data_IF_715175465455
#
_entry.id   IF_715175465455
#
_cell.length_a   1.000
_cell.length_b   1.000
_cell.length_c   1.000
_cell.angle_alpha   90.00
_cell.angle_beta   90.00
_cell.angle_gamma   90.00
#
_symmetry.space_group_name_H-M   'P 1'
#
loop_
_entity.id
_entity.type
_entity.pdbx_description
1 polymer ?
#
# COMPACT_ATOMS: atom_id res chain seq x y z
N UNK A 1 17.48 -35.92 -4.75
CA UNK A 1 18.18 -34.52 -3.95
C UNK A 1 18.74 -34.07 -4.59
N UNK A 2 17.91 -32.48 -4.38
CA UNK A 2 18.49 -31.60 -6.09
C UNK A 2 19.09 -30.62 -5.17
N UNK A 3 20.42 -30.22 -5.58
CA UNK A 3 21.31 -29.81 -5.31
C UNK A 3 20.60 -28.12 -5.74
N UNK A 4 20.81 -27.20 -4.69
CA UNK A 4 20.35 -25.66 -5.23
C UNK A 4 21.30 -25.08 -5.89
N UNK A 5 20.73 -24.51 -6.83
CA UNK A 5 21.08 -23.23 -8.05
C UNK A 5 22.56 -23.04 -7.66
N UNK A 6 23.75 -23.25 -8.48
CA UNK A 6 24.42 -23.19 -8.87
C UNK A 6 24.55 -21.43 -9.79
N UNK A 7 24.56 -20.15 -8.57
CA UNK A 7 24.32 -18.82 -8.81
C UNK A 7 25.37 -18.42 -9.50
N UNK A 8 24.97 -18.29 -10.89
CA UNK A 8 25.78 -17.81 -11.58
C UNK A 8 27.08 -16.46 -11.63
N UNK A 9 28.33 -16.18 -10.95
CA UNK A 9 28.54 -14.95 -10.28
C UNK A 9 28.48 -13.68 -11.54
N UNK A 10 27.72 -12.60 -10.87
CA UNK A 10 28.17 -11.67 -11.97
C UNK A 10 29.21 -11.02 -12.01
N UNK A 11 30.23 -11.84 -13.39
CA UNK A 11 30.84 -10.70 -13.70
C UNK A 11 31.44 -9.55 -13.94
N UNK A 12 32.34 -8.63 -13.31
CA UNK A 12 32.73 -7.18 -13.61
C UNK A 12 33.85 -7.60 -13.97
N UNK A 13 34.46 -7.25 -15.14
CA UNK A 13 35.89 -6.95 -15.79
C UNK A 13 36.41 -6.14 -15.66
N UNK A 14 36.83 -4.88 -15.14
CA UNK A 14 37.70 -4.21 -14.71
C UNK A 14 38.98 -4.21 -14.24
N UNK A 15 39.84 -4.39 -14.90
CA UNK A 15 41.09 -4.92 -14.40
C UNK A 15 41.79 -6.11 -13.14
N UNK A 16 41.82 -7.14 -14.16
CA UNK A 16 42.15 -8.65 -13.98
C UNK A 16 41.76 -8.75 -12.17
N UNK A 17 40.62 -8.23 -11.27
CA UNK A 17 40.71 -8.70 -9.77
C UNK A 17 38.70 -8.93 -9.90
N UNK A 18 38.51 -10.50 -9.70
CA UNK A 18 37.44 -11.11 -9.55
C UNK A 18 36.74 -10.57 -8.41
N UNK A 19 35.70 -9.32 -8.63
CA UNK A 19 34.69 -8.73 -7.27
C UNK A 19 33.66 -10.01 -6.54
N UNK A 20 33.93 -10.00 -5.69
CA UNK A 20 32.43 -10.80 -5.04
C UNK A 20 31.44 -10.19 -5.13
N UNK A 21 30.17 -11.46 -5.50
CA UNK A 21 28.80 -10.45 -5.42
C UNK A 21 28.50 -9.45 -4.61
N UNK A 22 29.11 -9.34 -3.49
CA UNK A 22 28.49 -7.63 -2.67
C UNK A 22 29.02 -6.59 -2.77
N UNK A 23 30.84 -6.95 -3.36
CA UNK A 23 32.05 -6.06 -3.85
C UNK A 23 31.14 -5.16 -5.47
N UNK A 24 30.95 -6.18 -6.33
CA UNK A 24 29.88 -5.68 -7.69
C UNK A 24 28.62 -5.07 -7.09
N UNK A 25 27.93 -5.66 -6.49
CA UNK A 25 26.79 -4.54 -6.01
C UNK A 25 27.07 -3.17 -6.06
N UNK A 26 28.47 -3.24 -4.43
CA UNK A 26 28.65 -2.20 -3.86
C UNK A 26 29.37 -1.21 -5.24
N UNK A 27 29.84 -1.86 -6.02
CA UNK A 27 30.57 -0.98 -6.87
C UNK A 27 29.23 -0.32 -8.22
N UNK A 28 28.33 -1.05 -8.29
CA UNK A 28 27.05 -0.52 -9.45
C UNK A 28 26.47 0.47 -8.65
N UNK A 29 26.31 0.35 -7.33
CA UNK A 29 25.46 1.21 -6.29
C UNK A 29 26.58 2.74 -7.15
N UNK A 30 27.56 2.67 -6.86
CA UNK A 30 28.66 3.61 -6.88
C UNK A 30 28.84 4.43 -7.66
N UNK A 31 28.78 3.57 -8.89
CA UNK A 31 28.92 4.24 -10.07
C UNK A 31 27.33 4.69 -10.43
N UNK A 32 26.49 4.12 -10.16
CA UNK A 32 25.10 4.70 -10.17
C UNK A 32 24.85 6.00 -9.81
N UNK A 33 25.67 5.55 -8.79
CA UNK A 33 24.71 7.71 -7.95
C UNK A 33 25.54 8.28 -8.48
N UNK A 34 26.97 8.45 -9.06
CA UNK A 34 27.36 8.85 -9.73
C UNK A 34 27.12 9.52 -10.82
N UNK A 35 26.39 8.92 -11.70
CA UNK A 35 25.67 9.37 -12.74
C UNK A 35 24.04 9.93 -12.94
N UNK A 36 23.70 9.48 -11.40
CA UNK A 36 22.43 9.84 -10.91
C UNK A 36 21.76 10.63 -10.29
N UNK A 37 23.29 11.30 -9.42
CA UNK A 37 22.80 12.51 -9.48
C UNK A 37 22.87 13.76 -9.85
N UNK A 38 21.20 13.79 -10.25
CA UNK A 38 20.92 15.15 -11.15
C UNK A 38 20.56 15.90 -10.09
N UNK A 39 21.18 17.11 -10.00
CA UNK A 39 21.02 18.27 -9.30
C UNK A 39 18.87 19.00 -9.85
N UNK A 40 18.05 18.10 -8.97
CA UNK A 40 17.09 18.85 -9.75
C UNK A 40 16.91 20.07 -8.62
N UNK A 41 16.80 21.13 -9.51
CA UNK A 41 16.55 22.96 -9.00
C UNK A 41 15.81 22.80 -8.15
N UNK A 42 15.62 24.02 -7.03
CA UNK A 42 14.43 23.81 -5.95
C UNK A 42 13.02 24.63 -7.30
N UNK A 43 13.32 25.05 -8.26
CA UNK A 43 12.18 25.53 -8.77
C UNK A 43 11.08 24.14 -9.33
N UNK A 44 11.99 23.13 -9.67
CA UNK A 44 11.17 22.21 -10.34
C UNK A 44 10.82 21.28 -9.26
N UNK A 45 11.40 21.00 -7.88
CA UNK A 45 10.90 20.51 -6.87
C UNK A 45 9.84 21.31 -5.66
N UNK A 46 9.93 23.04 -5.91
CA UNK A 46 8.56 23.59 -6.03
C UNK A 46 7.37 23.09 -6.98
N UNK A 47 7.44 23.06 -8.44
CA UNK A 47 6.63 22.73 -9.20
C UNK A 47 5.91 21.12 -9.30
N UNK A 48 6.70 20.45 -8.79
CA UNK A 48 6.19 18.79 -8.18
C UNK A 48 5.55 19.09 -7.29
N UNK A 49 6.14 19.56 -6.02
CA UNK A 49 5.06 19.75 -4.96
C UNK A 49 3.74 20.53 -5.49
N UNK A 50 3.77 21.32 -6.18
CA UNK A 50 2.51 21.86 -6.65
C UNK A 50 1.63 20.81 -7.57
N UNK A 51 1.69 20.58 -8.24
CA UNK A 51 1.23 19.71 -9.02
C UNK A 51 0.93 18.59 -8.49
N UNK A 52 1.47 17.90 -6.83
CA UNK A 52 1.04 16.76 -6.53
C UNK A 52 -0.53 17.15 -4.87
N UNK A 53 0.06 18.85 -4.73
CA UNK A 53 -1.23 19.03 -3.97
C UNK A 53 -2.49 19.05 -4.68
N UNK A 54 -2.34 19.82 -5.92
CA UNK A 54 -3.19 19.82 -6.69
C UNK A 54 -4.07 18.65 -7.28
N UNK A 55 -3.36 17.52 -7.31
CA UNK A 55 -3.99 16.39 -7.53
C UNK A 55 -5.02 15.95 -6.78
N UNK A 56 -4.32 16.06 -5.17
CA UNK A 56 -4.42 16.01 -3.94
C UNK A 56 -5.90 16.76 -3.75
N UNK A 57 -5.94 17.71 -4.12
CA UNK A 57 -7.01 18.91 -4.16
C UNK A 57 -7.92 18.13 -4.75
N UNK A 58 -7.72 17.79 -5.94
CA UNK A 58 -9.21 16.90 -7.03
C UNK A 58 -9.81 15.53 -6.15
N UNK A 59 -8.48 14.80 -5.61
CA UNK A 59 -9.06 13.86 -4.79
C UNK A 59 -9.74 14.09 -3.53
N UNK A 60 -9.65 14.85 -2.94
CA UNK A 60 -10.67 15.53 -1.79
C UNK A 60 -11.65 15.72 -1.99
N UNK A 61 -12.62 14.38 -2.22
CA UNK A 61 -14.32 15.29 -1.96
C UNK A 61 -14.13 16.46 -1.09
N UNK A 62 -15.11 16.83 -1.30
CA UNK A 62 -15.90 18.00 -0.41
C UNK A 62 -16.09 17.26 1.15
N UNK A 63 -15.46 17.80 2.20
CA UNK A 63 -15.56 17.27 3.04
C UNK A 63 -16.89 17.06 4.02
N UNK A 64 -18.14 18.21 3.65
CA UNK A 64 -19.55 17.93 3.73
C UNK A 64 -20.16 16.83 2.57
N UNK A 65 -19.29 16.49 1.68
CA UNK A 65 -20.18 15.43 0.83
C UNK A 65 -19.79 14.09 1.97
N UNK A 66 -18.94 13.61 2.25
CA UNK A 66 -18.40 12.40 3.04
C UNK A 66 -19.61 12.13 4.00
N UNK A 67 -19.72 12.90 5.11
CA UNK A 67 -20.95 12.62 5.96
C UNK A 67 -22.44 12.47 5.84
N UNK A 68 -22.63 12.86 4.39
CA UNK A 68 -24.07 13.51 3.65
C UNK A 68 -24.53 12.41 2.98
N UNK A 69 -23.29 11.31 2.50
CA UNK A 69 -23.58 10.39 1.27
C UNK A 69 -23.88 8.97 2.40
N UNK A 70 -24.93 8.26 1.95
CA UNK A 70 -25.36 7.19 2.70
C UNK A 70 -23.94 5.92 2.42
N UNK A 71 -24.16 5.15 3.44
CA UNK A 71 -22.68 4.15 3.41
C UNK A 71 -23.07 3.43 2.25
N UNK A 72 -22.03 2.60 1.46
CA UNK A 72 -22.01 1.52 0.36
C UNK A 72 -22.11 0.39 0.91
N UNK A 73 -22.65 -0.64 -0.30
CA UNK A 73 -22.17 -2.02 0.19
C UNK A 73 -20.46 -2.40 0.21
N UNK A 74 -19.71 -1.66 -0.57
CA UNK A 74 -18.19 -1.65 -1.01
C UNK A 74 -17.27 -1.43 0.28
N UNK A 75 -18.15 -0.62 1.20
CA UNK A 75 -17.08 -0.06 2.26
C UNK A 75 -17.90 -0.86 3.46
N UNK A 76 -18.53 -1.53 3.82
CA UNK A 76 -19.24 -2.21 4.43
C UNK A 76 -18.28 -3.51 4.07
N UNK A 77 -18.29 -4.06 3.31
CA UNK A 77 -17.41 -5.54 2.85
C UNK A 77 -16.11 -5.23 3.08
N UNK A 78 -15.40 -4.04 2.56
CA UNK A 78 -14.08 -3.58 3.02
C UNK A 78 -14.09 -3.67 4.55
N UNK A 79 -14.64 -2.99 4.98
CA UNK A 79 -14.76 -3.21 6.54
C UNK A 79 -14.46 -4.18 7.58
N UNK A 80 -15.64 -4.95 7.11
CA UNK A 80 -15.91 -6.60 7.57
C UNK A 80 -14.81 -7.41 7.35
N UNK A 81 -13.64 -7.09 6.42
CA UNK A 81 -12.83 -7.74 5.78
C UNK A 81 -11.21 -7.32 6.68
N UNK A 82 -11.45 -5.99 6.83
CA UNK A 82 -9.98 -5.55 7.35
C UNK A 82 -10.54 -5.82 9.10
N UNK A 83 -11.49 -6.32 9.44
CA UNK A 83 -11.93 -6.00 10.77
C UNK A 83 -11.03 -7.16 11.46
N UNK A 84 -10.21 -7.66 12.90
CA UNK A 84 -9.22 -7.88 13.21
C UNK A 84 -10.05 -9.12 13.74
N UNK A 85 -9.84 -10.52 13.80
CA UNK A 85 -10.31 -11.92 14.05
C UNK A 85 -9.84 -12.23 15.67
N UNK A 86 -10.38 -12.90 16.34
CA UNK A 86 -9.78 -13.22 17.50
C UNK A 86 -10.39 -12.13 18.79
N UNK A 87 -10.80 -10.91 18.42
CA UNK A 87 -11.20 -9.86 19.16
C UNK A 87 -12.14 -10.78 20.54
N UNK A 88 -11.96 -10.38 21.82
CA UNK A 88 -13.41 -10.72 22.63
C UNK A 88 -14.78 -10.10 22.56
N UNK A 89 -15.76 -11.19 22.41
CA UNK A 89 -17.01 -10.12 21.87
C UNK A 89 -17.33 -9.25 23.17
N UNK A 90 -17.93 -8.39 22.80
CA UNK A 90 -18.80 -7.36 22.71
C UNK A 90 -19.91 -7.54 24.57
N UNK A 91 -20.73 -7.22 24.54
CA UNK A 91 -21.71 -7.57 25.61
C UNK A 91 -22.59 -8.24 25.07
N UNK A 92 -22.71 -8.07 23.95
CA UNK A 92 -24.05 -8.40 23.09
C UNK A 92 -23.26 -10.13 22.73
N UNK A 93 -22.37 -10.58 22.95
CA UNK A 93 -22.09 -11.70 22.44
C UNK A 93 -21.32 -11.59 21.08
N UNK A 94 -21.48 -10.86 20.27
CA UNK A 94 -21.41 -10.87 19.35
C UNK A 94 -19.66 -10.91 18.68
N UNK A 95 -19.22 -11.49 17.75
CA UNK A 95 -17.60 -11.86 17.50
C UNK A 95 -17.33 -11.44 15.85
N UNK A 96 -16.63 -10.97 15.74
CA UNK A 96 -15.88 -10.28 14.34
C UNK A 96 -16.17 -11.51 13.32
N UNK A 97 -15.63 -12.61 13.99
CA UNK A 97 -16.05 -13.61 12.83
C UNK A 97 -17.42 -13.88 12.42
N UNK A 98 -18.40 -13.69 13.25
CA UNK A 98 -19.83 -13.70 13.08
C UNK A 98 -20.11 -12.76 11.76
N UNK A 99 -19.60 -11.41 12.31
CA UNK A 99 -19.91 -10.00 11.12
C UNK A 99 -19.19 -10.38 9.56
N UNK A 100 -17.99 -11.27 10.04
CA UNK A 100 -17.30 -11.48 8.80
C UNK A 100 -18.19 -12.61 8.03
N UNK A 101 -18.74 -13.56 8.65
CA UNK A 101 -19.46 -14.77 7.79
C UNK A 101 -21.08 -14.56 7.30
N UNK A 102 -21.31 -13.17 7.85
CA UNK A 102 -22.62 -12.89 7.70
C UNK A 102 -23.29 -12.78 6.02
N UNK A 103 -24.21 -13.59 5.43
CA UNK A 103 -25.26 -13.49 4.59
C UNK A 103 -25.49 -12.36 3.65
N UNK A 104 -25.45 -11.86 2.70
CA UNK A 104 -25.80 -11.05 1.72
C UNK A 104 -26.99 -10.56 2.43
N UNK A 105 -27.95 -10.80 2.48
CA UNK A 105 -29.33 -10.37 3.23
C UNK A 105 -28.80 -9.72 4.19
N UNK A 106 -28.30 -10.26 5.26
CA UNK A 106 -28.08 -9.77 6.63
C UNK A 106 -27.28 -8.30 6.54
N UNK A 107 -25.92 -8.63 5.71
CA UNK A 107 -25.17 -7.26 5.65
C UNK A 107 -26.03 -6.17 4.54
N UNK A 108 -26.85 -6.82 4.16
CA UNK A 108 -27.94 -5.54 3.17
C UNK A 108 -28.85 -4.77 4.57
N UNK A 109 -29.08 -5.59 5.34
CA UNK A 109 -30.09 -5.06 6.42
C UNK A 109 -29.34 -4.35 7.17
N UNK A 110 -28.40 -4.51 7.78
CA UNK A 110 -27.31 -3.72 8.40
C UNK A 110 -26.74 -2.71 8.03
N UNK A 111 -26.76 -2.58 6.40
CA UNK A 111 -26.36 -1.40 5.45
C UNK A 111 -27.72 -0.12 5.52
N UNK A 112 -28.94 -0.91 5.51
CA UNK A 112 -29.95 -0.48 5.75
C UNK A 112 -30.21 0.24 7.22
N UNK A 113 -29.83 -0.43 8.68
CA UNK A 113 -29.76 0.37 9.26
C UNK A 113 -28.89 1.15 9.81
N UNK A 114 -27.92 1.59 9.12
CA UNK A 114 -26.60 2.88 9.04
C UNK A 114 -27.13 3.54 8.45
N UNK A 115 -27.83 3.25 7.10
CA UNK A 115 -27.87 4.67 6.23
C UNK A 115 -29.76 5.16 6.76
N UNK A 116 -30.32 4.39 7.64
CA UNK A 116 -31.81 4.91 7.93
C UNK A 116 -32.02 6.15 9.00
N UNK A 117 -30.49 6.59 9.49
CA UNK A 117 -30.59 7.74 10.74
C UNK A 117 -30.38 9.08 9.69
#
# INVERSE_FOLDING_TARGET
MVRATDSVPLHWKRKNTVLTKRQAANHLVKQFSQVSDITVCNQRRHEVHQEIREKKKVTQQPTDEIMTCPFVMEELEGTLKVMQNGRSPEPDNITNEMLAHLGFQAKRKILGLFNTN
#
